data_IF_746882952364
#
_entry.id   IF_746882952364
#
_cell.length_a   1.000
_cell.length_b   1.000
_cell.length_c   1.000
_cell.angle_alpha   90.00
_cell.angle_beta   90.00
_cell.angle_gamma   90.00
#
_symmetry.space_group_name_H-M   'P 1'
#
loop_
_entity.id
_entity.type
_entity.pdbx_description
1 polymer ?
#
# COMPACT_ATOMS: atom_id res chain seq x y z
N UNK A 1 11.99 4.57 11.18
CA UNK A 1 13.32 4.19 10.98
C UNK A 1 14.14 2.74 11.61
N UNK A 2 14.54 1.96 10.99
CA UNK A 2 15.29 1.02 11.44
C UNK A 2 16.73 1.33 12.54
N UNK A 3 16.63 1.05 13.08
CA UNK A 3 18.06 1.41 14.12
C UNK A 3 19.05 0.56 13.62
N UNK A 4 20.43 0.97 13.43
CA UNK A 4 21.38 0.11 12.42
C UNK A 4 22.12 0.89 11.64
N UNK A 5 23.34 -0.17 11.44
CA UNK A 5 24.32 0.10 10.24
C UNK A 5 24.24 0.87 9.19
N UNK A 6 23.81 2.15 8.45
CA UNK A 6 24.18 2.25 7.14
C UNK A 6 24.88 2.35 6.18
N UNK A 7 24.60 1.74 4.90
CA UNK A 7 25.70 1.07 4.47
C UNK A 7 25.13 1.74 2.74
N UNK A 8 26.40 1.88 2.01
CA UNK A 8 26.24 1.92 0.66
C UNK A 8 25.45 1.05 -0.42
N UNK A 9 24.50 0.98 -0.90
CA UNK A 9 23.80 0.10 -1.72
C UNK A 9 23.17 -0.76 -3.17
N UNK A 10 23.35 -1.29 -3.57
CA UNK A 10 22.87 -1.55 -4.62
C UNK A 10 22.20 -2.70 -4.55
N UNK A 11 20.29 -2.32 -5.23
CA UNK A 11 19.17 -3.30 -5.29
C UNK A 11 19.02 -3.20 -6.48
N UNK A 12 19.05 -4.72 -6.53
CA UNK A 12 17.83 -5.34 -7.87
C UNK A 12 16.64 -6.39 -7.43
N UNK A 13 15.79 -7.21 -8.52
CA UNK A 13 14.94 -7.20 -7.85
C UNK A 13 14.96 -8.59 -8.60
N UNK A 14 14.33 -9.94 -7.97
CA UNK A 14 13.93 -11.18 -8.34
C UNK A 14 12.49 -11.38 -7.92
N UNK A 15 12.25 -12.36 -8.72
CA UNK A 15 10.41 -13.01 -8.40
C UNK A 15 10.43 -14.59 -8.92
N UNK A 16 9.81 -15.31 -8.04
CA UNK A 16 10.04 -16.80 -8.15
C UNK A 16 9.45 -17.07 -9.25
N UNK A 17 10.10 -18.43 -9.57
CA UNK A 17 10.06 -18.32 -11.50
C UNK A 17 11.13 -19.55 -11.08
N UNK A 18 10.44 -21.07 -12.05
CA UNK A 18 11.42 -22.09 -12.32
C UNK A 18 12.65 -21.89 -13.33
N UNK A 19 12.98 -21.04 -12.95
CA UNK A 19 14.00 -20.88 -13.95
C UNK A 19 15.66 -20.34 -13.79
N UNK A 20 16.98 -21.05 -13.80
CA UNK A 20 18.32 -20.51 -12.91
C UNK A 20 18.48 -18.94 -12.77
N UNK A 21 18.10 -18.04 -13.46
CA UNK A 21 18.07 -17.05 -13.54
C UNK A 21 17.79 -16.19 -12.44
N UNK A 22 16.49 -16.71 -11.65
CA UNK A 22 15.34 -16.31 -10.62
C UNK A 22 15.33 -16.69 -9.12
N UNK A 23 16.38 -18.38 -9.42
CA UNK A 23 16.50 -18.98 -8.12
C UNK A 23 15.53 -19.72 -7.83
N UNK A 24 14.33 -19.74 -8.43
CA UNK A 24 13.09 -20.96 -8.59
C UNK A 24 12.31 -20.24 -7.24
N UNK A 25 11.43 -20.94 -6.57
CA UNK A 25 10.28 -20.81 -5.77
C UNK A 25 10.39 -21.11 -4.09
N UNK A 26 11.97 -21.04 -4.00
CA UNK A 26 11.86 -21.54 -2.50
C UNK A 26 13.62 -20.92 -2.50
N UNK A 27 13.12 -20.20 -1.21
CA UNK A 27 14.29 -19.63 -0.60
C UNK A 27 15.85 -20.53 -0.48
N UNK A 28 17.21 -19.94 0.22
CA UNK A 28 18.22 -20.97 0.73
C UNK A 28 17.91 -21.74 1.38
N UNK A 29 16.93 -21.74 2.15
CA UNK A 29 16.48 -22.47 3.60
C UNK A 29 15.70 -23.67 3.13
N UNK A 30 15.14 -23.65 1.68
CA UNK A 30 14.24 -24.58 1.46
C UNK A 30 12.31 -23.93 1.57
N UNK A 31 12.29 -22.97 2.40
CA UNK A 31 11.41 -22.12 2.24
C UNK A 31 10.88 -21.80 1.61
N UNK A 32 9.09 -21.98 0.83
CA UNK A 32 8.63 -21.29 -0.30
C UNK A 32 8.32 -19.80 -0.18
N UNK A 33 8.51 -19.23 -1.24
CA UNK A 33 8.77 -17.53 -1.14
C UNK A 33 7.47 -16.82 -1.18
N UNK A 34 7.50 -15.98 -0.52
CA UNK A 34 5.72 -15.39 -0.39
C UNK A 34 6.44 -13.94 -0.92
N UNK A 35 5.82 -13.22 -1.99
CA UNK A 35 6.18 -12.24 -2.57
C UNK A 35 5.01 -11.05 -2.29
N UNK A 36 4.43 -11.77 -1.48
CA UNK A 36 2.75 -10.32 -0.12
C UNK A 36 3.89 -10.28 0.67
N UNK A 37 5.02 -10.27 0.98
CA UNK A 37 5.89 -9.85 2.20
C UNK A 37 7.28 -8.81 1.66
N UNK A 38 7.46 -8.22 2.27
CA UNK A 38 8.85 -7.28 2.19
C UNK A 38 10.05 -8.56 2.77
N UNK A 39 10.77 -9.40 1.85
CA UNK A 39 11.66 -9.80 1.61
C UNK A 39 13.05 -9.76 0.82
N UNK A 40 14.44 -10.29 1.05
CA UNK A 40 15.00 -9.68 0.18
C UNK A 40 16.43 -11.36 0.07
N UNK A 41 17.47 -11.65 -0.58
CA UNK A 41 18.20 -11.80 -0.65
C UNK A 41 19.29 -10.91 -0.37
N UNK A 42 20.64 -10.90 0.65
CA UNK A 42 21.40 -10.63 1.21
C UNK A 42 23.00 -11.27 1.13
N UNK A 43 23.97 -10.50 0.86
CA UNK A 43 25.12 -10.86 1.17
C UNK A 43 25.42 -11.62 2.55
N UNK A 44 26.37 -13.08 2.44
CA UNK A 44 26.66 -13.88 3.75
C UNK A 44 27.01 -13.07 5.05
N UNK A 45 27.56 -11.97 4.69
CA UNK A 45 27.98 -11.21 5.42
C UNK A 45 26.90 -10.68 6.54
N UNK A 46 25.84 -10.53 6.26
CA UNK A 46 24.48 -10.28 6.88
C UNK A 46 23.85 -11.75 7.13
N UNK A 47 23.41 -11.64 8.47
CA UNK A 47 23.02 -12.79 8.99
C UNK A 47 21.54 -13.08 8.76
N UNK A 48 21.04 -14.39 8.18
CA UNK A 48 19.48 -14.77 7.56
C UNK A 48 18.59 -14.45 9.29
N UNK A 49 17.42 -13.83 9.11
CA UNK A 49 16.53 -12.82 9.46
C UNK A 49 17.28 -11.80 10.17
N UNK A 50 18.19 -11.22 9.90
CA UNK A 50 18.40 -9.77 9.87
C UNK A 50 17.23 -9.03 8.81
N UNK A 51 17.08 -7.60 9.27
CA UNK A 51 16.06 -6.63 8.35
C UNK A 51 17.05 -5.66 7.57
N UNK A 52 16.46 -5.26 6.51
CA UNK A 52 17.42 -3.97 6.13
C UNK A 52 16.11 -2.99 5.81
N UNK A 53 16.87 -2.05 5.94
CA UNK A 53 15.51 -0.62 5.56
C UNK A 53 16.67 -0.16 4.16
N UNK A 54 15.05 0.03 2.98
CA UNK A 54 15.74 0.24 1.97
C UNK A 54 16.19 1.73 1.83
N UNK A 55 16.92 3.01 1.59
CA UNK A 55 16.84 4.18 1.13
C UNK A 55 17.42 4.53 0.17
N UNK A 56 16.45 5.95 -0.50
CA UNK A 56 16.87 6.34 -1.88
C UNK A 56 17.34 5.90 -3.13
N UNK A 57 15.85 4.85 -3.52
CA UNK A 57 15.71 4.19 -4.69
C UNK A 57 14.97 5.24 -5.10
N UNK A 58 14.17 5.44 -4.78
CA UNK A 58 12.86 6.81 -5.75
C UNK A 58 12.13 5.80 -5.92
N UNK A 59 11.66 4.95 -5.45
CA UNK A 59 10.72 3.86 -6.09
C UNK A 59 9.65 3.47 -4.24
N UNK A 60 8.92 2.65 -4.57
CA UNK A 60 7.93 2.03 -3.58
C UNK A 60 8.41 1.50 -2.37
N UNK A 61 9.72 1.09 -3.24
CA UNK A 61 10.39 0.27 -2.05
C UNK A 61 11.22 1.42 -1.05
N UNK A 62 11.51 2.66 -1.08
CA UNK A 62 11.98 3.26 0.16
C UNK A 62 11.39 3.93 1.19
N UNK A 63 12.11 3.54 2.14
CA UNK A 63 11.42 3.33 3.59
C UNK A 63 11.20 2.12 4.04
N UNK A 64 10.92 0.88 2.83
CA UNK A 64 10.72 -0.29 3.69
C UNK A 64 11.46 -1.13 4.04
N UNK A 65 10.91 -2.01 4.88
CA UNK A 65 11.82 -3.09 5.94
C UNK A 65 11.60 -4.17 4.96
N UNK A 66 12.38 -5.05 4.79
CA UNK A 66 12.80 -6.03 4.23
C UNK A 66 13.41 -7.17 5.05
N UNK A 67 12.97 -8.30 5.35
CA UNK A 67 13.44 -9.58 6.08
C UNK A 67 14.84 -10.16 5.25
N UNK A 68 15.89 -10.33 5.43
CA UNK A 68 16.49 -11.48 4.99
C UNK A 68 16.82 -12.65 5.58
N UNK A 69 15.73 -13.55 4.33
CA UNK A 69 15.68 -14.95 3.87
C UNK A 69 16.06 -15.36 2.73
N UNK A 70 16.91 -14.82 2.11
CA UNK A 70 17.61 -15.40 0.86
C UNK A 70 19.08 -15.40 0.62
N UNK A 71 19.59 -15.98 0.15
CA UNK A 71 20.91 -15.76 -0.58
C UNK A 71 20.94 -16.45 -2.24
N UNK A 72 21.75 -15.17 -2.91
CA UNK A 72 21.97 -15.56 -4.39
C UNK A 72 23.69 -15.47 -4.83
N UNK A 73 24.25 -15.88 -5.11
CA UNK A 73 25.50 -16.44 -5.75
C UNK A 73 26.60 -15.40 -6.12
N UNK A 74 25.58 -14.45 -6.66
CA UNK A 74 25.80 -13.01 -7.43
C UNK A 74 25.72 -11.83 -6.16
N UNK A 75 24.85 -12.11 -5.10
CA UNK A 75 25.02 -11.09 -4.16
C UNK A 75 25.98 -10.90 -2.87
N UNK A 76 26.66 -10.10 -3.10
CA UNK A 76 27.75 -9.80 -2.69
C UNK A 76 28.09 -8.34 -2.14
N UNK A 77 29.30 -8.42 -1.07
CA UNK A 77 29.81 -6.82 -1.01
C UNK A 77 30.98 -6.71 -2.09
N UNK A 78 30.72 -5.71 -2.88
CA UNK A 78 31.95 -4.95 -3.80
C UNK A 78 32.67 -3.75 -3.45
N UNK A 79 33.85 -3.50 -3.37
CA UNK A 79 33.86 -2.13 -2.52
C UNK A 79 33.35 -1.56 -2.00
N UNK A 80 32.52 -2.34 -0.51
CA UNK A 80 31.76 -1.47 0.05
C UNK A 80 30.46 -0.72 0.12
N UNK A 81 29.89 -1.35 -1.33
CA UNK A 81 28.75 -1.53 -1.70
C UNK A 81 28.11 -2.71 -1.72
N UNK A 82 26.61 -3.00 -0.60
CA UNK A 82 26.08 -4.20 -0.69
C UNK A 82 24.95 -4.25 -1.32
N UNK A 83 24.99 -5.69 -2.18
CA UNK A 83 24.16 -5.53 -3.30
C UNK A 83 22.76 -6.61 -2.55
N UNK A 84 22.03 -6.26 -2.40
CA UNK A 84 20.62 -6.87 -2.09
C UNK A 84 19.58 -7.02 -3.39
N UNK A 85 18.88 -7.84 -3.45
CA UNK A 85 18.37 -8.67 -4.12
C UNK A 85 16.27 -8.51 -3.16
N UNK A 86 15.71 -7.48 -4.03
CA UNK A 86 14.48 -7.58 -3.51
C UNK A 86 13.32 -8.56 -3.67
N UNK A 87 12.64 -9.00 -3.13
CA UNK A 87 11.57 -10.06 -3.93
C UNK A 87 10.32 -9.18 -3.85
N UNK A 88 9.87 -9.60 -5.49
CA UNK A 88 9.05 -8.91 -6.50
C UNK A 88 7.60 -9.94 -7.00
N UNK A 89 6.62 -9.92 -7.08
CA UNK A 89 5.40 -10.43 -7.10
C UNK A 89 5.48 -11.58 -8.87
N UNK A 90 5.99 -10.21 -9.89
CA UNK A 90 6.17 -10.62 -10.67
C UNK A 90 7.61 -9.82 -11.72
N UNK A 91 7.82 -10.58 -12.74
CA UNK A 91 8.81 -10.25 -14.01
C UNK A 91 8.55 -8.77 -14.27
N UNK A 92 7.27 -8.44 -14.82
CA UNK A 92 7.21 -6.55 -14.55
C UNK A 92 7.52 -5.74 -13.87
N UNK A 93 7.06 -6.59 -12.41
CA UNK A 93 7.65 -5.14 -10.99
C UNK A 93 9.35 -5.68 -11.32
N UNK A 94 9.68 -6.62 -11.17
CA UNK A 94 11.51 -6.52 -11.17
C UNK A 94 11.93 -5.46 -12.69
N UNK A 95 11.58 -5.64 -13.79
CA UNK A 95 12.02 -5.15 -14.74
C UNK A 95 11.78 -3.54 -14.44
N UNK A 96 10.31 -3.57 -13.70
CA UNK A 96 10.28 -1.70 -13.85
C UNK A 96 11.25 -1.14 -12.62
N UNK A 97 11.35 -1.99 -11.73
CA UNK A 97 12.31 -1.61 -10.44
C UNK A 97 13.97 -2.00 -11.06
N UNK A 98 14.35 -2.67 -11.75
CA UNK A 98 15.40 -2.55 -12.42
C UNK A 98 16.64 -2.41 -11.29
N UNK A 99 17.90 -1.83 -11.87
CA UNK A 99 18.99 -1.97 -10.81
C UNK A 99 19.10 -0.39 -10.31
N UNK A 100 19.09 -0.12 -8.89
CA UNK A 100 19.16 0.99 -7.91
C UNK A 100 20.35 1.34 -7.26
N UNK A 101 20.50 2.45 -6.89
CA UNK A 101 21.82 2.68 -6.09
C UNK A 101 21.23 3.06 -4.75
N UNK A 102 21.24 3.21 -4.21
CA UNK A 102 20.83 4.02 -2.64
C UNK A 102 21.71 3.33 -1.22
N UNK A 103 20.84 3.51 0.01
CA UNK A 103 21.50 3.19 0.89
C UNK A 103 20.44 2.19 1.66
N UNK A 104 21.36 1.05 2.79
CA UNK A 104 20.35 -0.03 3.66
C UNK A 104 21.07 0.68 5.00
N UNK A 105 19.61 0.41 5.84
CA UNK A 105 20.27 0.27 7.23
C UNK A 105 20.11 -0.99 7.28
N UNK A 106 21.38 -1.52 8.04
CA UNK A 106 20.95 -3.43 8.59
C UNK A 106 21.10 -3.28 9.93
N UNK A 107 19.58 -3.99 10.31
CA UNK A 107 19.04 -3.76 11.78
C UNK A 107 20.11 -4.93 11.94
N UNK A 108 19.94 -5.90 13.57
CA UNK A 108 20.58 -6.83 14.59
C UNK A 108 19.51 -7.49 14.39
N UNK A 109 18.32 -8.03 13.89
CA UNK A 109 17.25 -8.89 13.43
C UNK A 109 16.95 -9.21 15.01
N UNK A 110 16.67 -8.07 16.12
CA UNK A 110 16.65 -8.49 17.31
C UNK A 110 15.38 -7.31 18.00
N UNK A 111 14.81 -6.35 16.86
CA UNK A 111 13.78 -4.93 17.33
C UNK A 111 13.11 -4.24 16.73
N UNK A 112 12.82 -4.80 15.74
CA UNK A 112 11.71 -4.80 14.56
C UNK A 112 10.44 -5.85 14.34
N UNK A 113 9.78 -5.90 15.34
CA UNK A 113 8.74 -6.78 14.89
C UNK A 113 8.00 -5.83 13.94
N UNK A 114 8.63 -6.47 12.20
CA UNK A 114 7.60 -6.28 11.49
C UNK A 114 6.62 -5.71 11.86
N UNK A 115 6.18 -4.78 11.91
CA UNK A 115 4.28 -4.18 12.51
C UNK A 115 4.14 -4.99 10.55
N UNK A 116 3.85 -6.47 10.66
CA UNK A 116 2.86 -7.10 9.45
C UNK A 116 2.07 -5.47 8.94
N UNK A 117 2.34 -5.51 7.46
CA UNK A 117 1.45 -4.78 7.31
C UNK A 117 0.18 -4.61 8.06
N UNK A 118 -0.09 -3.77 8.61
CA UNK A 118 -0.99 -3.64 9.80
C UNK A 118 -2.45 -4.24 9.51
N UNK A 119 -2.66 -6.25 9.29
CA UNK A 119 -4.33 -6.45 8.88
C UNK A 119 -5.13 -6.20 9.77
N UNK A 120 -5.56 -4.78 10.27
CA UNK A 120 -6.03 -3.81 10.48
C UNK A 120 -7.36 -4.51 9.30
N UNK A 121 -8.95 -4.37 10.04
CA UNK A 121 -9.80 -4.15 8.96
C UNK A 121 -9.24 -3.01 8.35
N UNK A 122 -9.06 -1.75 8.28
CA UNK A 122 -8.38 -0.39 7.63
C UNK A 122 -7.96 -0.43 6.65
N UNK A 123 -6.83 -1.44 7.15
CA UNK A 123 -5.61 -1.80 6.02
C UNK A 123 -6.63 -2.71 4.70
N UNK A 124 -6.80 -3.53 4.89
CA UNK A 124 -7.57 -4.68 4.09
C UNK A 124 -8.50 -3.87 3.52
N UNK A 125 -9.34 -2.77 4.27
CA UNK A 125 -10.01 -1.43 3.38
C UNK A 125 -9.97 -0.83 2.48
N UNK A 126 -8.07 -0.14 2.73
CA UNK A 126 -7.82 0.59 1.96
C UNK A 126 -7.15 -0.20 0.70
N UNK A 127 -6.45 -1.55 0.99
CA UNK A 127 -6.03 -2.56 0.39
C UNK A 127 -6.81 -2.95 -1.18
N UNK A 128 -8.25 -2.91 -1.07
CA UNK A 128 -9.30 -3.41 -1.62
C UNK A 128 -9.63 -2.34 -2.35
N UNK A 129 -9.67 -1.29 -1.65
CA UNK A 129 -9.91 -0.03 -2.84
C UNK A 129 -9.05 0.57 -3.34
N UNK A 130 -7.87 0.42 -3.08
CA UNK A 130 -6.72 0.99 -3.63
C UNK A 130 -6.61 0.02 -5.39
N UNK A 131 -7.11 -1.94 -5.30
CA UNK A 131 -6.97 -2.31 -6.36
C UNK A 131 -7.94 -1.91 -7.35
N UNK A 132 -9.10 -0.87 -7.45
CA UNK A 132 -9.58 -0.73 -8.29
C UNK A 132 -9.30 0.27 -8.89
N UNK A 133 -7.88 1.13 -8.47
CA UNK A 133 -7.51 2.26 -9.48
C UNK A 133 -7.54 1.80 -10.98
N UNK A 134 -7.91 2.99 -11.90
CA UNK A 134 -8.32 2.65 -13.08
C UNK A 134 -8.70 1.66 -13.89
N UNK A 135 -9.42 0.62 -12.85
CA UNK A 135 -10.53 -0.33 -13.15
C UNK A 135 -11.80 -0.41 -13.18
N UNK A 136 -12.21 1.10 -12.64
CA UNK A 136 -13.32 1.45 -12.27
C UNK A 136 -13.74 2.68 -12.90
N UNK A 137 -14.92 2.61 -13.87
CA UNK A 137 -15.00 4.33 -14.70
C UNK A 137 -16.49 4.18 -13.70
N UNK A 138 -17.04 5.68 -13.48
CA UNK A 138 -18.00 6.75 -12.39
C UNK A 138 -19.24 6.41 -13.40
N UNK A 139 -20.09 6.02 -12.73
CA UNK A 139 -21.14 5.60 -13.19
C UNK A 139 -22.48 6.06 -12.49
N UNK A 140 -22.92 7.59 -12.31
CA UNK A 140 -24.29 7.64 -11.09
C UNK A 140 -25.36 6.59 -11.09
N UNK A 141 -25.52 6.42 -9.85
CA UNK A 141 -26.41 5.09 -9.43
C UNK A 141 -25.60 3.73 -9.20
N UNK A 142 -24.32 3.38 -9.76
CA UNK A 142 -23.80 2.20 -10.10
C UNK A 142 -23.29 1.59 -8.73
N UNK A 143 -23.45 0.40 -8.56
CA UNK A 143 -22.74 -0.02 -7.11
C UNK A 143 -21.73 -1.24 -7.46
N UNK A 144 -21.35 -1.20 -8.54
CA UNK A 144 -21.19 -2.58 -8.90
C UNK A 144 -19.39 -2.25 -9.18
N UNK A 145 -18.54 -2.39 -8.80
CA UNK A 145 -16.94 -1.90 -8.80
C UNK A 145 -16.47 -3.01 -9.28
N UNK A 146 -17.30 -4.05 -9.25
CA UNK A 146 -16.42 -5.60 -9.59
C UNK A 146 -16.63 -5.52 -11.04
N UNK A 147 -17.56 -5.30 -11.42
CA UNK A 147 -18.05 -4.85 -12.93
C UNK A 147 -17.78 -3.68 -13.75
N UNK A 148 -16.68 -3.09 -13.41
CA UNK A 148 -16.14 -1.95 -13.82
C UNK A 148 -16.63 -0.45 -13.27
N UNK A 149 -18.17 -0.53 -12.85
CA UNK A 149 -18.55 0.78 -12.82
C UNK A 149 -19.06 1.13 -11.14
N UNK A 150 -19.46 2.06 -10.94
CA UNK A 150 -19.62 2.48 -9.77
C UNK A 150 -20.10 4.03 -9.40
N UNK A 151 -20.35 4.55 -8.59
CA UNK A 151 -20.40 5.95 -8.22
C UNK A 151 -19.85 5.91 -6.57
N UNK A 152 -19.43 7.12 -6.03
CA UNK A 152 -19.03 7.64 -4.60
C UNK A 152 -18.95 6.59 -4.06
N UNK A 153 -20.21 6.55 -3.41
CA UNK A 153 -21.30 5.88 -2.23
C UNK A 153 -21.60 4.54 -2.37
N UNK A 154 -21.89 3.55 -3.73
CA UNK A 154 -21.49 2.47 -4.15
C UNK A 154 -20.74 1.91 -4.04
N UNK A 155 -19.27 2.65 -4.46
CA UNK A 155 -17.87 2.15 -4.30
C UNK A 155 -17.66 2.26 -2.83
N UNK A 156 -17.41 2.70 -2.23
CA UNK A 156 -17.46 2.90 -0.47
C UNK A 156 -17.86 1.91 0.06
N UNK A 157 -19.54 1.35 -0.36
CA UNK A 157 -20.40 0.73 0.32
C UNK A 157 -20.19 -0.89 0.09
N UNK A 158 -19.66 -0.67 -1.38
CA UNK A 158 -18.93 -2.19 -1.85
C UNK A 158 -17.66 -2.39 -1.10
N UNK A 159 -16.41 -1.76 -1.02
CA UNK A 159 -15.31 -2.05 0.12
C UNK A 159 -16.01 -2.75 1.48
N UNK A 160 -16.44 -1.83 2.50
CA UNK A 160 -16.69 -1.81 3.41
C UNK A 160 -17.80 -3.38 3.73
N UNK A 161 -18.44 -3.43 2.52
CA UNK A 161 -19.21 -4.62 3.30
C UNK A 161 -18.38 -5.54 2.77
N UNK A 162 -17.79 -5.91 1.84
CA UNK A 162 -16.74 -6.94 1.29
C UNK A 162 -15.24 -7.65 2.42
N UNK A 163 -14.88 -6.36 2.49
CA UNK A 163 -13.67 -6.51 3.86
C UNK A 163 -13.88 -6.29 5.27
N UNK A 164 -14.70 -5.86 5.31
CA UNK A 164 -15.06 -5.58 6.96
C UNK A 164 -16.25 -5.86 7.35
N UNK A 165 -17.29 -6.45 6.64
CA UNK A 165 -18.50 -7.06 6.98
C UNK A 165 -19.40 -5.32 7.48
N UNK A 166 -18.94 -4.44 6.88
CA UNK A 166 -19.58 -3.06 8.01
C UNK A 166 -20.94 -2.88 6.34
N UNK A 167 -22.24 -2.51 6.65
CA UNK A 167 -23.30 -1.92 5.91
C UNK A 167 -23.47 -0.40 6.02
N UNK A 168 -22.87 0.10 5.73
CA UNK A 168 -22.16 1.87 6.11
C UNK A 168 -23.69 2.73 4.85
N UNK A 169 -24.85 2.06 4.09
CA UNK A 169 -25.23 2.96 3.82
C UNK A 169 -24.87 2.66 2.06
N UNK A 170 -26.20 2.94 1.63
CA UNK A 170 -26.24 3.23 -0.27
C UNK A 170 -25.30 4.56 -0.63
N UNK A 171 -26.12 5.57 0.09
CA UNK A 171 -25.79 7.16 -0.28
C UNK A 171 -24.63 8.06 0.53
N UNK A 172 -24.01 8.95 0.31
CA UNK A 172 -23.02 9.55 0.46
C UNK A 172 -23.67 10.27 1.65
N UNK A 173 -25.02 10.82 1.92
CA UNK A 173 -25.80 11.21 2.93
C UNK A 173 -25.94 9.84 4.04
N UNK A 174 -26.36 8.95 3.75
CA UNK A 174 -26.85 7.70 4.70
C UNK A 174 -25.48 7.87 5.51
N UNK A 175 -23.95 7.45 4.24
CA UNK A 175 -23.09 7.39 5.06
C UNK A 175 -22.20 8.06 6.32
N UNK A 176 -22.36 9.48 5.99
CA UNK A 176 -22.52 11.11 6.77
C UNK A 176 -23.05 10.99 7.73
N UNK A 177 -23.78 9.73 8.34
CA UNK A 177 -24.97 9.72 9.45
C UNK A 177 -23.97 8.45 10.40
N UNK A 178 -23.47 7.45 9.57
CA UNK A 178 -22.98 6.41 10.13
C UNK A 178 -21.78 6.19 10.82
N UNK A 179 -21.25 5.19 12.37
CA UNK A 179 -20.51 5.51 12.59
C UNK A 179 -19.82 6.56 13.63
N UNK A 180 -19.01 6.99 14.08
CA UNK A 180 -18.75 8.28 15.11
C UNK A 180 -18.01 9.65 13.88
N UNK A 181 -18.80 10.75 14.55
CA UNK A 181 -18.18 12.05 13.40
C UNK A 181 -16.65 11.99 13.94
N UNK A 182 -15.91 12.60 13.19
CA UNK A 182 -14.27 12.73 13.26
C UNK A 182 -13.78 14.05 12.43
N UNK A 183 -13.19 14.81 13.16
CA UNK A 183 -12.56 16.12 12.90
C UNK A 183 -11.11 15.70 11.64
N UNK A 184 -11.47 16.71 11.22
CA UNK A 184 -9.99 16.41 9.99
C UNK A 184 -8.45 15.92 10.41
N UNK A 185 -8.18 16.91 11.56
CA UNK A 185 -6.99 16.45 12.23
C UNK A 185 -7.02 15.13 13.02
N UNK A 186 -7.65 14.08 13.17
CA UNK A 186 -8.12 13.09 13.88
C UNK A 186 -8.16 12.12 12.72
N UNK A 187 -8.67 12.05 11.89
CA UNK A 187 -8.75 11.31 10.64
C UNK A 187 -7.67 10.20 10.72
N UNK A 188 -8.04 9.13 10.79
CA UNK A 188 -7.44 7.42 10.79
C UNK A 188 -7.61 6.73 9.56
N UNK A 189 -6.67 6.00 8.79
CA UNK A 189 -7.07 5.25 8.25
C UNK A 189 -8.02 4.13 7.95
N UNK A 190 -8.74 3.78 7.13
CA UNK A 190 -10.41 3.50 7.17
C UNK A 190 -11.76 4.28 7.37
N UNK A 191 -11.05 5.91 7.88
CA UNK A 191 -12.43 6.44 7.65
C UNK A 191 -12.79 6.93 7.00
N UNK A 192 -14.40 7.54 6.77
CA UNK A 192 -15.22 7.49 5.56
C UNK A 192 -14.29 9.65 5.89
N UNK A 193 -14.41 9.64 4.25
CA UNK A 193 -14.46 11.49 4.30
C UNK A 193 -15.34 11.73 3.28
N UNK A 194 -16.03 13.31 4.02
CA UNK A 194 -17.70 13.30 3.42
C UNK A 194 -17.22 14.43 3.05
N UNK A 195 -17.88 14.68 2.03
CA UNK A 195 -17.84 16.29 1.08
C UNK A 195 -19.23 16.59 0.66
N UNK A 196 -19.38 18.23 0.81
CA UNK A 196 -21.08 18.52 0.32
C UNK A 196 -20.78 19.39 -0.47
N UNK A 197 -21.96 19.52 -1.35
CA UNK A 197 -22.12 20.39 -2.00
C UNK A 197 -21.31 20.63 -3.49
N UNK A 198 -20.80 19.10 -3.67
CA UNK A 198 -20.05 19.11 -4.85
C UNK A 198 -21.02 18.74 -6.56
N UNK A 199 -22.53 18.57 -5.94
CA UNK A 199 -22.88 18.45 -7.44
C UNK A 199 -24.86 18.48 -6.76
N UNK A 200 -25.00 18.79 -5.37
CA UNK A 200 -25.73 19.10 -4.99
C UNK A 200 -25.72 19.22 -3.72
N UNK A 201 -27.14 20.38 -2.67
CA UNK A 201 -26.71 20.32 -1.41
C UNK A 201 -26.43 18.95 -0.44
N UNK A 202 -25.64 19.48 0.61
CA UNK A 202 -25.73 18.62 1.93
C UNK A 202 -24.57 17.44 1.21
N UNK A 203 -24.65 16.15 2.10
CA UNK A 203 -23.48 15.46 1.70
C UNK A 203 -23.78 14.96 0.85
N UNK A 204 -22.35 14.94 -0.25
CA UNK A 204 -23.22 14.81 -1.69
C UNK A 204 -21.61 13.65 -2.14
N UNK A 205 -20.24 13.74 -1.86
CA UNK A 205 -19.70 12.65 -2.29
C UNK A 205 -18.67 12.29 -1.31
N UNK A 206 -18.09 10.80 -1.36
CA UNK A 206 -17.41 10.54 -0.23
C UNK A 206 -16.49 8.99 -0.69
N UNK A 207 -15.08 9.28 0.20
CA UNK A 207 -14.28 8.68 0.41
C UNK A 207 -13.60 8.07 1.35
N UNK A 208 -12.66 6.94 0.79
CA UNK A 208 -11.86 6.26 2.31
C UNK A 208 -10.75 6.73 2.57
N UNK A 209 -10.27 7.23 3.41
CA UNK A 209 -9.31 8.29 3.76
C UNK A 209 -8.25 6.83 4.01
N UNK A 210 -6.73 7.48 3.17
CA UNK A 210 -5.43 6.35 3.02
C UNK A 210 -4.56 6.40 3.77
N UNK A 211 -4.45 7.52 4.98
CA UNK A 211 -3.34 8.25 5.88
C UNK A 211 -2.53 9.06 4.53
N UNK A 212 -1.62 10.27 5.60
CA UNK A 212 -1.27 11.26 4.97
C UNK A 212 -1.93 12.21 4.18
N UNK A 213 -2.85 12.86 4.41
CA UNK A 213 -3.44 13.88 3.75
C UNK A 213 -4.70 12.72 2.44
N UNK A 214 -4.45 11.50 1.97
CA UNK A 214 -5.18 10.88 1.26
C UNK A 214 -5.62 10.35 1.39
N UNK A 215 -6.86 10.17 -0.12
CA UNK A 215 -8.03 9.30 0.49
C UNK A 215 -8.32 8.65 -1.28
N UNK A 216 -9.09 7.66 -1.12
CA UNK A 216 -9.67 6.62 -2.23
C UNK A 216 -10.91 6.93 -2.54
N UNK A 217 -11.30 6.93 -3.87
CA UNK A 217 -12.57 7.98 -3.79
C UNK A 217 -12.90 7.50 -5.60
N UNK A 218 -14.22 7.00 -5.98
CA UNK A 218 -15.17 7.29 -7.33
C UNK A 218 -14.96 8.76 -7.71
N UNK A 219 -14.82 9.47 -8.08
CA UNK A 219 -14.56 10.90 -9.08
C UNK A 219 -14.98 10.71 -10.16
N UNK A 220 -16.20 11.33 -10.53
CA UNK A 220 -16.77 11.43 -12.07
C UNK A 220 -15.63 11.97 -12.79
N UNK A 221 -14.61 12.59 -12.66
CA UNK A 221 -13.49 12.65 -13.43
C UNK A 221 -12.16 12.01 -13.42
N UNK A 222 -11.92 10.40 -13.68
CA UNK A 222 -11.36 9.13 -13.61
C UNK A 222 -11.72 8.01 -12.79
N UNK A 223 -12.66 8.02 -12.50
CA UNK A 223 -13.19 6.93 -11.80
C UNK A 223 -12.45 6.58 -10.46
N UNK A 224 -11.90 5.24 -10.24
CA UNK A 224 -11.43 5.01 -8.82
C UNK A 224 -9.85 5.37 -8.75
N UNK A 225 -9.86 6.36 -8.17
CA UNK A 225 -8.15 7.11 -8.20
C UNK A 225 -8.24 7.57 -6.47
N UNK A 226 -6.59 8.17 -6.12
CA UNK A 226 -6.39 8.99 -5.11
C UNK A 226 -6.20 10.35 -5.21
N UNK A 227 -6.63 10.88 -3.59
CA UNK A 227 -6.67 12.21 -4.04
C UNK A 227 -6.25 12.97 -2.88
N UNK A 228 -5.90 13.95 -2.61
CA UNK A 228 -5.47 15.01 -1.64
C UNK A 228 -6.44 16.02 -0.56
N UNK A 229 -6.62 15.60 0.84
CA UNK A 229 -7.70 16.12 1.46
C UNK A 229 -7.36 17.67 1.18
N UNK A 230 -5.89 18.15 0.68
CA UNK A 230 -5.95 19.29 1.06
C UNK A 230 -5.58 20.07 -0.36
N UNK A 231 -5.92 19.52 -1.54
CA UNK A 231 -6.52 20.46 -2.54
C UNK A 231 -7.67 20.76 -2.39
N UNK A 232 -8.11 22.43 -3.52
CA UNK A 232 -8.64 23.72 -2.86
C UNK A 232 -9.73 22.84 -3.03
N UNK A 233 -10.69 21.97 -4.13
CA UNK A 233 -11.23 21.67 -4.28
C UNK A 233 -12.25 20.66 -3.16
N UNK A 234 -10.99 19.97 -2.52
CA UNK A 234 -11.62 19.02 -1.43
C UNK A 234 -11.24 19.96 -0.30
N UNK A 235 -10.30 20.35 0.26
CA UNK A 235 -10.61 21.41 1.35
C UNK A 235 -12.17 22.39 1.02
N UNK A 236 -12.39 23.17 0.22
CA UNK A 236 -14.01 24.22 -0.26
C UNK A 236 -14.85 23.17 0.22
N UNK A 237 -15.14 22.04 0.01
CA UNK A 237 -16.06 20.96 0.06
C UNK A 237 -16.20 19.86 1.03
N UNK A 238 -15.06 20.28 2.24
CA UNK A 238 -14.76 19.51 3.31
C UNK A 238 -16.35 19.26 4.09
N UNK A 239 -17.04 18.69 4.64
CA UNK A 239 -17.87 18.65 5.50
C UNK A 239 -17.57 17.48 6.42
N UNK A 240 -16.91 16.19 7.05
CA UNK A 240 -16.67 16.01 8.07
C UNK A 240 -15.87 14.75 7.83
N UNK A 241 -15.16 13.79 8.48
CA UNK A 241 -14.82 12.46 8.86
C UNK A 241 -15.59 11.58 9.33
N UNK A 242 -15.99 10.39 9.19
CA UNK A 242 -17.19 9.33 9.79
C UNK A 242 -16.18 8.10 9.97
N UNK A 243 -16.36 7.98 11.58
CA UNK A 243 -15.01 6.69 11.64
C UNK A 243 -16.37 5.33 12.16
N UNK A 244 -15.69 3.82 11.07
CA UNK A 244 -17.24 3.34 11.09
C UNK A 244 -16.85 1.65 11.29
N UNK A 245 -15.24 1.85 11.42
CA UNK A 245 -14.12 0.30 12.17
C UNK A 245 -14.12 -0.08 13.52
#
# INVERSE_FOLDING_TARGET
ILNGKRVKALFTAYYPASNKMEGGYYDCKGKKLDPSKYTCAAPSSIKYGNEIQVLGTKTSRDKKVHLVNDRGGAIKVVNGVYHFDLLMKTKAQCNRFGKRTGYAIIGNGTGYKQTSASNTKADKVIKKAKSFIGEVKYVYGASSPQSGKSDCSGFTSYVFRTTAGKNIGRTALAQSQKGTKVQKKNLKKGDLVIFQGTYKAGASHVGIYAGSGKFVHCSSSGGVKVSNLNDSYYVKHWQQGRRVL
#
